data_IF_963207838411
#
_entry.id   IF_963207838411
#
_cell.length_a   1.000
_cell.length_b   1.000
_cell.length_c   1.000
_cell.angle_alpha   90.00
_cell.angle_beta   90.00
_cell.angle_gamma   90.00
#
_symmetry.space_group_name_H-M   'P 1'
#
loop_
_entity.id
_entity.type
_entity.pdbx_description
1 polymer ?
#
# COMPACT_ATOMS: atom_id res chain seq x y z
N UNK A 1 -13.06 -23.56 6.87
CA UNK A 1 -13.03 -23.06 5.88
C UNK A 1 -11.62 -22.05 4.91
N UNK A 2 -11.36 -21.35 6.02
CA UNK A 2 -10.26 -20.73 5.91
C UNK A 2 -8.68 -20.60 5.53
N UNK A 3 -8.62 -21.87 6.27
CA UNK A 3 -7.53 -22.97 6.43
C UNK A 3 -7.23 -23.35 4.59
N UNK A 4 -8.52 -24.26 4.24
CA UNK A 4 -8.57 -24.91 2.80
C UNK A 4 -8.24 -24.02 1.68
N UNK A 5 -8.35 -22.28 1.50
CA UNK A 5 -8.00 -21.35 0.73
C UNK A 5 -6.70 -21.11 0.41
N UNK A 6 -6.29 -21.01 2.16
CA UNK A 6 -4.69 -20.28 1.84
C UNK A 6 -3.64 -22.02 1.48
N UNK A 7 -3.83 -23.02 1.98
CA UNK A 7 -3.48 -24.12 1.26
C UNK A 7 -3.59 -24.08 0.29
N UNK A 8 -5.12 -24.55 -0.83
CA UNK A 8 -4.79 -24.17 -2.10
C UNK A 8 -4.20 -22.91 -3.08
N UNK A 9 -4.40 -21.97 -2.29
CA UNK A 9 -3.48 -21.09 -2.51
C UNK A 9 -1.85 -20.96 -2.92
N UNK A 10 -1.08 -21.19 -2.02
CA UNK A 10 0.14 -21.40 -1.73
C UNK A 10 0.25 -23.09 -2.53
N UNK A 11 -0.73 -24.13 -2.71
CA UNK A 11 -0.12 -25.28 -3.69
C UNK A 11 -0.26 -24.82 -5.01
N UNK A 12 -1.10 -24.19 -5.74
CA UNK A 12 -0.95 -23.00 -6.69
C UNK A 12 0.14 -21.90 -7.24
N UNK A 13 0.55 -21.79 -5.98
CA UNK A 13 1.99 -20.99 -6.41
C UNK A 13 3.28 -21.76 -6.31
N UNK A 14 3.37 -23.01 -5.36
CA UNK A 14 4.11 -23.75 -5.57
C UNK A 14 4.45 -24.61 -6.75
N UNK A 15 3.19 -24.82 -7.48
CA UNK A 15 3.30 -25.21 -8.81
C UNK A 15 4.02 -24.70 -9.88
N UNK A 16 3.39 -23.15 -9.80
CA UNK A 16 4.27 -22.28 -10.91
C UNK A 16 5.64 -21.61 -10.59
N UNK A 17 5.56 -21.20 -9.07
CA UNK A 17 6.74 -20.95 -8.92
C UNK A 17 7.96 -21.53 -8.31
N UNK A 18 7.70 -22.65 -7.82
CA UNK A 18 8.82 -23.52 -7.00
C UNK A 18 8.78 -22.81 -5.78
N UNK A 19 9.59 -22.40 -5.12
CA UNK A 19 9.56 -22.41 -3.41
C UNK A 19 9.32 -20.89 -3.24
N UNK A 20 9.11 -20.60 -2.04
CA UNK A 20 7.90 -19.38 -1.86
C UNK A 20 8.57 -18.94 -0.40
N UNK A 21 8.92 -17.78 -0.75
CA UNK A 21 9.76 -16.63 0.18
C UNK A 21 8.25 -15.63 0.90
N UNK A 22 7.68 -15.77 2.64
CA UNK A 22 6.62 -14.79 2.20
C UNK A 22 7.24 -13.99 3.13
N UNK A 23 6.85 -12.83 2.94
CA UNK A 23 7.35 -11.39 4.14
C UNK A 23 6.18 -10.95 3.99
N UNK A 24 5.76 -10.64 5.28
CA UNK A 24 4.47 -9.82 5.71
C UNK A 24 5.25 -8.52 6.10
N UNK A 25 4.94 -7.87 6.09
CA UNK A 25 5.29 -6.78 6.53
C UNK A 25 4.07 -5.80 7.54
N UNK A 26 3.25 -6.49 7.56
CA UNK A 26 1.92 -6.12 8.80
C UNK A 26 2.78 -5.10 10.16
N UNK A 27 2.15 -4.99 10.57
CA UNK A 27 2.10 -4.30 11.86
C UNK A 27 1.60 -5.23 13.12
N UNK A 28 2.26 -5.68 14.04
CA UNK A 28 2.23 -6.70 15.25
C UNK A 28 1.36 -5.91 15.92
N UNK A 29 1.27 -4.47 16.32
CA UNK A 29 0.42 -3.49 17.22
C UNK A 29 -1.01 -3.12 16.14
N UNK A 30 -2.22 -2.59 16.81
CA UNK A 30 -3.87 -2.07 16.25
C UNK A 30 -4.11 -2.98 15.61
N UNK A 31 -5.01 -2.08 14.18
CA UNK A 31 -5.87 -2.41 13.84
C UNK A 31 -4.99 -3.66 12.50
N UNK A 32 -3.61 -3.59 12.66
CA UNK A 32 -3.49 -4.78 11.58
C UNK A 32 -2.96 -6.12 12.12
N UNK A 33 -2.84 -5.96 13.46
CA UNK A 33 -2.19 -7.24 14.24
C UNK A 33 -3.22 -8.11 13.98
N UNK A 34 -4.83 -7.93 14.19
CA UNK A 34 -5.51 -9.37 14.11
C UNK A 34 -5.29 -9.72 12.62
N UNK A 35 -5.06 -9.29 11.00
CA UNK A 35 -4.78 -9.62 9.86
C UNK A 35 -3.65 -10.28 10.01
N UNK A 36 -2.20 -9.99 10.48
CA UNK A 36 -1.31 -10.48 11.17
C UNK A 36 -1.32 -12.08 11.93
N UNK A 37 -1.87 -12.06 13.01
CA UNK A 37 -2.02 -13.10 13.42
C UNK A 37 -2.37 -13.90 12.81
N UNK A 38 -4.30 -14.25 12.31
CA UNK A 38 -4.55 -14.88 11.46
C UNK A 38 -4.02 -15.25 10.12
N UNK A 39 -3.18 -14.39 9.34
CA UNK A 39 -2.39 -14.87 8.26
C UNK A 39 -0.80 -16.01 8.58
N UNK A 40 -0.50 -15.54 9.99
CA UNK A 40 0.62 -16.18 10.67
C UNK A 40 0.30 -17.66 11.39
N UNK A 41 -1.09 -18.06 11.78
CA UNK A 41 -1.58 -19.04 12.11
C UNK A 41 -2.39 -19.94 11.00
N UNK A 42 -2.31 -19.28 9.79
CA UNK A 42 -2.55 -19.94 8.72
C UNK A 42 -1.38 -20.38 7.98
N UNK A 43 -0.46 -19.57 8.57
CA UNK A 43 1.06 -20.30 7.41
C UNK A 43 1.59 -21.33 8.31
N UNK A 44 1.58 -21.70 9.64
CA UNK A 44 2.29 -22.36 10.80
C UNK A 44 2.18 -23.89 9.91
N UNK A 45 0.67 -23.79 9.71
CA UNK A 45 0.30 -25.20 8.78
C UNK A 45 0.77 -25.43 7.16
N UNK A 46 1.37 -24.84 6.46
CA UNK A 46 1.98 -24.49 5.37
C UNK A 46 3.75 -24.60 5.05
N UNK A 47 4.24 -24.27 6.51
CA UNK A 47 5.53 -24.19 6.56
C UNK A 47 6.29 -25.11 6.42
N UNK A 48 7.15 -25.48 5.74
CA UNK A 48 7.79 -26.43 4.86
C UNK A 48 9.32 -26.22 4.68
N UNK A 49 10.23 -27.16 3.94
CA UNK A 49 11.53 -26.57 2.89
C UNK A 49 11.16 -25.88 1.90
N UNK A 50 9.60 -25.65 1.61
CA UNK A 50 9.83 -25.02 -0.21
C UNK A 50 8.84 -23.67 0.05
N UNK A 51 8.49 -23.53 1.52
CA UNK A 51 7.21 -22.24 1.98
C UNK A 51 8.18 -22.32 3.64
N UNK A 52 8.65 -20.51 3.44
CA UNK A 52 9.23 -19.85 4.69
C UNK A 52 8.49 -18.51 4.72
N UNK A 53 7.92 -18.13 5.96
CA UNK A 53 7.27 -17.34 6.19
C UNK A 53 8.00 -16.01 7.29
N UNK A 54 8.00 -15.27 7.33
CA UNK A 54 8.91 -14.27 7.97
C UNK A 54 7.81 -13.23 7.90
N UNK A 55 7.42 -12.68 9.13
CA UNK A 55 7.16 -11.61 10.14
C UNK A 55 7.74 -10.49 9.72
N UNK A 56 7.50 -9.73 9.32
CA UNK A 56 8.64 -8.64 9.76
C UNK A 56 7.91 -6.82 9.62
N UNK A 57 7.85 -6.65 11.38
CA UNK A 57 6.96 -5.20 11.38
C UNK A 57 7.93 -3.91 10.86
N UNK A 58 7.12 -3.75 9.60
CA UNK A 58 7.68 -2.33 8.99
C UNK A 58 8.03 -1.34 9.85
N UNK A 59 7.11 -1.38 10.76
CA UNK A 59 7.02 0.02 11.52
C UNK A 59 7.43 0.17 12.36
N UNK A 60 7.85 -0.94 13.66
CA UNK A 60 8.69 -0.92 14.34
C UNK A 60 9.77 -0.93 13.86
N UNK A 61 10.07 -1.62 12.88
CA UNK A 61 11.57 -1.69 12.45
C UNK A 61 12.06 -0.43 11.58
N UNK A 62 11.57 0.00 10.64
CA UNK A 62 11.93 0.98 10.21
C UNK A 62 11.49 2.21 10.21
N UNK A 63 10.22 2.32 11.01
CA UNK A 63 9.84 3.88 11.30
C UNK A 63 8.76 5.07 9.92
N UNK A 64 9.06 5.39 10.16
CA UNK A 64 8.68 6.49 9.17
C UNK A 64 9.96 6.75 8.18
N UNK A 65 11.38 6.69 8.48
CA UNK A 65 12.58 7.83 7.77
C UNK A 65 13.74 6.65 7.55
N UNK A 66 13.56 5.57 8.17
CA UNK A 66 14.86 4.54 8.22
C UNK A 66 14.70 3.48 7.56
N UNK A 67 14.64 3.51 6.14
CA UNK A 67 14.61 2.40 5.72
C UNK A 67 16.23 1.42 5.51
N UNK A 68 17.56 2.14 5.95
CA UNK A 68 18.65 1.67 6.06
C UNK A 68 18.35 -0.17 6.78
N UNK A 69 17.33 -0.03 7.33
CA UNK A 69 17.08 -1.23 8.41
C UNK A 69 16.41 -2.46 7.41
N UNK A 70 16.17 -1.83 6.77
CA UNK A 70 15.69 -3.04 5.55
C UNK A 70 16.65 -4.19 5.21
N UNK A 71 18.08 -3.74 5.16
CA UNK A 71 19.08 -4.32 5.55
C UNK A 71 18.72 -5.72 5.89
N UNK A 72 18.29 -5.60 7.53
CA UNK A 72 18.37 -6.65 8.51
C UNK A 72 17.17 -7.75 8.37
N UNK A 73 16.31 -6.77 6.78
CA UNK A 73 15.25 -8.31 6.20
C UNK A 73 16.31 -8.95 5.59
N UNK A 74 16.65 -8.76 4.08
CA UNK A 74 17.80 -9.04 3.15
C UNK A 74 18.11 -9.81 4.29
N UNK A 75 19.59 -9.59 5.26
CA UNK A 75 20.46 -10.57 6.12
C UNK A 75 19.80 -11.91 6.47
N UNK A 76 18.78 -11.93 6.49
CA UNK A 76 17.61 -13.16 7.29
C UNK A 76 17.32 -13.55 6.01
N UNK A 77 17.31 -13.12 4.87
CA UNK A 77 16.77 -13.96 3.61
C UNK A 77 17.95 -14.43 2.99
N UNK A 78 18.55 -14.09 2.94
CA UNK A 78 19.76 -13.66 1.82
C UNK A 78 20.14 -15.01 1.44
N UNK A 79 20.64 -16.04 2.27
CA UNK A 79 20.79 -17.45 1.90
C UNK A 79 19.91 -18.12 0.59
N UNK A 80 18.60 -17.73 1.33
CA UNK A 80 17.60 -18.63 0.73
C UNK A 80 17.02 -17.67 -1.04
N UNK A 81 17.40 -16.37 -0.90
CA UNK A 81 17.60 -15.19 -1.92
C UNK A 81 18.86 -15.86 -3.33
N UNK A 82 20.03 -16.28 -2.33
CA UNK A 82 20.74 -17.19 -3.35
C UNK A 82 20.76 -18.27 -4.24
N UNK A 83 19.71 -19.23 -3.47
CA UNK A 83 19.52 -20.89 -3.54
C UNK A 83 18.51 -20.29 -4.32
N UNK A 84 17.20 -19.62 -4.35
CA UNK A 84 16.18 -19.53 -5.22
C UNK A 84 16.62 -18.48 -6.71
N UNK A 85 18.11 -18.28 -6.54
CA UNK A 85 18.80 -17.93 -7.79
C UNK A 85 17.57 -16.93 -8.96
N UNK A 86 17.79 -16.97 -10.36
CA UNK A 86 18.16 -15.83 -11.04
C UNK A 86 17.35 -16.83 -12.58
N UNK A 87 16.61 -16.47 -13.68
CA UNK A 87 16.84 -16.97 -15.04
C UNK A 87 17.64 -16.37 -15.67
N UNK A 88 18.87 -17.28 -16.03
CA UNK A 88 19.84 -16.71 -17.22
C UNK A 88 19.92 -17.72 -18.19
N UNK A 89 20.45 -17.10 -19.18
CA UNK A 89 20.32 -17.48 -20.68
C UNK A 89 21.65 -17.16 -21.41
N UNK A 90 21.85 -17.79 -21.79
CA UNK A 90 23.24 -17.40 -22.90
C UNK A 90 22.90 -18.05 -24.16
N UNK A 91 23.20 -17.48 -25.39
CA UNK A 91 22.84 -18.04 -26.81
C UNK A 91 21.67 -18.71 -26.68
N UNK A 92 20.79 -18.23 -26.30
CA UNK A 92 19.79 -19.82 -26.54
C UNK A 92 19.71 -20.90 -25.13
N UNK A 93 20.40 -21.11 -24.69
CA UNK A 93 20.91 -21.82 -23.72
C UNK A 93 20.69 -21.74 -22.43
N UNK A 94 19.40 -22.18 -21.91
CA UNK A 94 19.50 -22.18 -20.07
C UNK A 94 20.33 -22.52 -19.32
N UNK A 95 21.15 -21.76 -18.76
CA UNK A 95 21.90 -21.77 -18.26
C UNK A 95 21.94 -22.04 -16.38
N UNK A 96 20.43 -21.08 -15.80
CA UNK A 96 19.83 -21.71 -14.97
C UNK A 96 18.52 -21.01 -14.88
N UNK A 97 17.64 -21.84 -14.29
CA UNK A 97 16.21 -21.70 -13.74
C UNK A 97 16.33 -20.98 -12.51
N UNK A 98 15.01 -20.09 -11.97
CA UNK A 98 14.92 -19.34 -10.84
C UNK A 98 14.08 -20.38 -9.74
N UNK A 99 14.04 -20.78 -9.09
CA UNK A 99 13.58 -21.93 -8.58
C UNK A 99 12.64 -22.05 -7.41
N UNK A 100 12.20 -20.40 -7.62
CA UNK A 100 11.43 -19.39 -6.05
C UNK A 100 11.00 -18.15 -6.56
N UNK A 101 9.91 -17.70 -5.36
CA UNK A 101 9.94 -16.37 -5.78
C UNK A 101 10.00 -15.62 -3.94
N UNK A 102 9.96 -14.47 -4.22
CA UNK A 102 9.42 -13.53 -2.90
C UNK A 102 8.37 -13.21 -2.88
N UNK A 103 7.20 -13.59 -1.93
CA UNK A 103 6.00 -12.77 -1.84
C UNK A 103 6.16 -11.61 -1.14
N UNK A 104 6.07 -10.61 -0.67
CA UNK A 104 5.91 -9.77 0.04
C UNK A 104 4.22 -8.96 0.18
N UNK A 105 3.67 -9.38 1.62
CA UNK A 105 2.66 -9.04 1.70
C UNK A 105 2.14 -7.30 2.70
N UNK A 106 1.48 -7.00 2.23
CA UNK A 106 1.28 -5.82 3.38
C UNK A 106 -0.40 -5.51 3.18
N UNK A 107 -0.97 -4.88 4.27
CA UNK A 107 -2.29 -4.21 4.25
C UNK A 107 -2.41 -2.80 3.52
N UNK A 108 -3.35 -2.56 2.54
CA UNK A 108 -3.14 -1.17 2.44
C UNK A 108 -1.86 -0.50 2.16
N UNK A 109 -1.33 -0.68 1.73
CA UNK A 109 0.37 0.18 1.60
C UNK A 109 0.99 -0.16 0.56
N UNK A 110 1.04 0.32 -0.76
CA UNK A 110 1.70 -0.23 -1.83
C UNK A 110 3.12 0.35 -2.03
N UNK A 111 3.44 1.33 -0.99
CA UNK A 111 4.74 1.93 -0.66
C UNK A 111 5.74 1.29 0.35
N UNK A 112 5.44 0.57 1.30
CA UNK A 112 6.15 -0.61 2.21
C UNK A 112 6.73 -1.93 1.37
N UNK A 113 5.88 -1.98 0.14
CA UNK A 113 5.88 -3.20 -0.49
C UNK A 113 6.78 -2.80 -1.95
N UNK A 114 6.69 -1.63 -2.60
CA UNK A 114 7.31 -1.36 -3.45
C UNK A 114 8.52 -1.11 -3.36
N UNK A 115 9.21 -0.52 -1.98
CA UNK A 115 10.27 -0.15 -1.13
C UNK A 115 10.97 -1.37 -0.93
N UNK A 116 10.38 -2.40 -0.55
CA UNK A 116 10.73 -3.68 -0.10
C UNK A 116 11.40 -4.62 -1.11
N UNK A 117 10.33 -4.67 -2.29
CA UNK A 117 10.54 -5.22 -3.39
C UNK A 117 11.90 -4.47 -4.32
N UNK A 118 11.82 -3.01 -4.17
CA UNK A 118 12.97 -2.45 -4.82
C UNK A 118 14.38 -2.80 -3.92
N UNK A 119 14.42 -2.97 -2.80
CA UNK A 119 15.44 -3.53 -2.33
C UNK A 119 16.43 -4.89 -2.69
N UNK A 120 15.27 -5.68 -2.83
CA UNK A 120 15.22 -7.62 -3.27
C UNK A 120 15.69 -7.43 -4.63
N UNK A 121 15.10 -6.43 -5.87
CA UNK A 121 15.65 -6.53 -7.12
C UNK A 121 16.87 -5.76 -7.38
N UNK A 122 17.20 -4.55 -6.78
CA UNK A 122 18.51 -4.22 -6.44
C UNK A 122 19.42 -5.18 -6.08
N UNK A 123 19.09 -6.36 -5.00
CA UNK A 123 20.32 -7.20 -4.48
C UNK A 123 20.21 -8.65 -5.65
N UNK A 124 19.30 -8.65 -6.40
CA UNK A 124 19.29 -9.90 -7.20
C UNK A 124 20.02 -9.05 -8.65
N UNK A 125 19.68 -7.72 -9.04
CA UNK A 125 20.18 -7.32 -10.08
C UNK A 125 22.31 -7.20 -9.99
N UNK A 126 22.21 -6.90 -8.42
CA UNK A 126 23.95 -6.72 -8.12
C UNK A 126 24.71 -8.36 -8.28
N UNK A 127 23.09 -9.07 -8.43
CA UNK A 127 24.34 -10.58 -8.23
C UNK A 127 24.48 -11.02 -9.29
N UNK A 128 23.05 -10.57 -10.46
CA UNK A 128 23.32 -11.05 -11.90
C UNK A 128 24.01 -10.30 -12.18
N UNK A 129 24.42 -9.11 -12.41
CA UNK A 129 25.88 -8.36 -12.90
C UNK A 129 27.36 -9.02 -12.82
N UNK A 130 27.40 -9.34 -11.24
CA UNK A 130 28.45 -9.61 -11.04
C UNK A 130 28.24 -11.01 -11.74
N UNK A 131 27.22 -12.03 -11.81
CA UNK A 131 27.59 -13.12 -12.76
C UNK A 131 27.87 -13.20 -14.28
N UNK A 132 27.44 -12.41 -14.27
CA UNK A 132 27.77 -11.92 -16.11
C UNK A 132 29.04 -11.12 -16.45
N UNK A 133 29.84 -10.63 -15.26
CA UNK A 133 31.49 -10.24 -15.71
C UNK A 133 31.04 -8.52 -15.46
N UNK A 134 29.62 -8.20 -15.33
CA UNK A 134 29.69 -6.32 -15.64
C UNK A 134 30.34 -5.81 -14.45
N UNK A 135 29.83 -6.69 -13.38
CA UNK A 135 30.70 -6.04 -11.61
C UNK A 135 31.62 -6.51 -11.27
N UNK A 136 31.82 -6.47 -10.92
CA UNK A 136 33.37 -6.95 -9.97
C UNK A 136 33.00 -7.54 -8.90
N UNK A 137 33.60 -8.66 -8.11
CA UNK A 137 33.37 -9.11 -7.23
C UNK A 137 33.21 -7.93 -5.36
N UNK A 138 31.95 -7.60 -5.34
CA UNK A 138 31.77 -6.75 -4.16
C UNK A 138 31.35 -5.09 -5.22
N UNK A 139 31.66 -4.85 -5.68
CA UNK A 139 30.89 -4.02 -6.26
C UNK A 139 29.32 -3.74 -6.56
N UNK A 140 28.71 -2.29 -6.62
CA UNK A 140 27.30 -2.59 -6.22
C UNK A 140 27.44 -1.42 -6.95
N UNK A 141 25.79 -1.53 -6.77
CA UNK A 141 24.95 -0.11 -7.90
C UNK A 141 25.12 1.01 -7.05
N UNK A 142 25.49 1.10 -6.02
CA UNK A 142 25.15 2.37 -5.15
C UNK A 142 27.30 3.13 -5.41
N UNK A 143 27.96 2.54 -6.26
CA UNK A 143 29.50 2.78 -6.56
C UNK A 143 29.47 3.58 -8.20
N UNK A 144 28.52 3.52 -8.79
CA UNK A 144 27.87 4.35 -9.61
C UNK A 144 27.12 5.09 -9.97
N UNK A 145 27.06 6.70 -9.75
CA UNK A 145 26.10 7.66 -8.94
C UNK A 145 24.90 7.66 -10.27
N UNK A 146 25.22 7.65 -11.51
CA UNK A 146 24.81 7.03 -12.70
C UNK A 146 23.36 6.44 -12.92
N UNK A 147 24.01 5.32 -12.77
CA UNK A 147 23.49 3.84 -12.55
C UNK A 147 22.67 4.17 -11.43
N UNK A 148 23.06 4.22 -10.13
CA UNK A 148 22.02 4.78 -8.66
C UNK A 148 20.33 5.57 -8.51
N UNK A 149 21.19 6.43 -10.11
CA UNK A 149 19.87 7.79 -10.36
C UNK A 149 18.85 6.66 -11.19
N UNK A 150 19.52 6.06 -12.08
CA UNK A 150 18.20 5.41 -13.21
C UNK A 150 17.25 4.13 -12.45
N UNK A 151 18.19 3.60 -11.61
CA UNK A 151 17.80 2.54 -10.51
C UNK A 151 16.18 3.24 -9.80
N UNK A 152 16.86 4.02 -9.23
CA UNK A 152 15.97 4.79 -7.93
C UNK A 152 15.07 5.10 -9.19
N UNK A 153 14.66 5.85 -9.98
CA UNK A 153 14.02 6.35 -10.98
C UNK A 153 13.10 5.29 -11.48
N UNK A 154 13.56 4.65 -11.99
CA UNK A 154 12.66 3.34 -12.14
C UNK A 154 11.81 2.51 -11.17
N UNK A 155 12.03 2.17 -10.43
CA UNK A 155 11.67 1.75 -9.27
C UNK A 155 10.34 2.73 -8.56
N UNK A 156 10.51 4.17 -8.82
CA UNK A 156 9.78 5.32 -8.31
C UNK A 156 8.49 5.28 -9.29
N UNK A 157 8.83 5.34 -10.70
CA UNK A 157 7.87 4.76 -11.93
C UNK A 157 6.88 3.87 -11.76
N UNK A 158 7.72 2.84 -11.65
CA UNK A 158 7.01 1.46 -11.10
C UNK A 158 6.07 1.91 -9.79
N UNK A 159 6.49 2.19 -8.42
CA UNK A 159 5.58 2.52 -7.61
C UNK A 159 4.38 3.54 -7.87
N UNK A 160 4.68 4.53 -8.57
CA UNK A 160 3.33 5.40 -9.14
C UNK A 160 2.36 4.80 -10.01
N UNK A 161 2.63 3.72 -11.10
CA UNK A 161 2.16 3.34 -12.25
C UNK A 161 1.31 2.22 -11.60
N UNK A 162 1.60 1.68 -10.62
CA UNK A 162 0.88 0.40 -9.83
C UNK A 162 0.47 1.31 -8.90
N UNK A 163 0.43 2.32 -8.24
CA UNK A 163 -0.37 3.16 -6.89
C UNK A 163 -1.71 3.82 -8.07
N UNK A 164 -1.71 4.29 -9.44
CA UNK A 164 -2.46 4.83 -10.00
C UNK A 164 -3.25 3.61 -10.41
N UNK A 165 -2.84 2.63 -10.66
CA UNK A 165 -3.89 1.19 -11.05
C UNK A 165 -5.15 0.70 -9.99
N UNK A 166 -4.08 0.81 -8.38
CA UNK A 166 -4.99 0.22 -7.48
C UNK A 166 -5.59 1.12 -6.47
N UNK A 167 -5.41 2.42 -6.19
CA UNK A 167 -5.90 3.81 -5.41
C UNK A 167 -6.28 4.58 -6.29
N UNK A 168 -5.91 5.04 -7.65
CA UNK A 168 -6.06 6.02 -8.76
C UNK A 168 -5.30 7.30 -8.66
N UNK A 169 -3.93 6.94 -7.35
CA UNK A 169 -3.14 8.25 -7.91
C UNK A 169 -2.08 7.87 -8.02
N UNK A 170 -0.69 8.83 -7.85
CA UNK A 170 0.43 8.13 -7.80
C UNK A 170 1.19 7.92 -6.17
N UNK A 171 2.13 6.94 -6.61
CA UNK A 171 2.35 6.53 -5.04
C UNK A 171 2.15 7.49 -4.03
N UNK A 172 2.53 7.19 -2.24
CA UNK A 172 2.88 8.52 -1.65
C UNK A 172 4.53 7.50 -1.02
N UNK A 173 4.85 8.80 -0.73
CA UNK A 173 6.99 8.79 -0.67
C UNK A 173 7.42 7.86 -1.75
N UNK A 174 6.80 8.50 -3.20
CA UNK A 174 7.36 8.21 -4.57
C UNK A 174 9.13 8.82 -3.89
N UNK A 175 8.93 10.52 -3.06
CA UNK A 175 10.19 11.02 -3.32
C UNK A 175 11.25 10.75 -2.08
N UNK A 176 11.11 9.35 -1.66
CA UNK A 176 11.90 8.46 -0.50
C UNK A 176 12.97 7.39 -1.88
N UNK A 177 11.93 6.69 -2.62
CA UNK A 177 12.60 6.20 -3.49
C UNK A 177 13.09 6.91 -4.84
N UNK A 178 12.64 7.73 -5.44
CA UNK A 178 13.18 8.78 -6.20
C UNK A 178 14.61 8.97 -5.42
N UNK A 179 14.80 10.00 -4.62
CA UNK A 179 16.27 10.70 -3.90
C UNK A 179 16.55 9.74 -2.32
N UNK A 180 15.90 8.80 -1.98
CA UNK A 180 16.10 8.45 -0.47
C UNK A 180 16.05 9.70 0.92
N UNK A 181 15.69 10.44 0.34
CA UNK A 181 14.84 11.36 1.30
C UNK A 181 14.00 12.63 1.26
N UNK A 182 13.23 13.15 2.06
CA UNK A 182 11.88 13.79 1.76
C UNK A 182 12.21 14.84 1.44
N UNK A 183 11.27 15.51 0.47
CA UNK A 183 11.38 17.15 -0.18
C UNK A 183 10.15 17.52 0.60
N UNK A 184 10.14 19.03 0.32
CA UNK A 184 9.01 19.78 0.88
C UNK A 184 7.89 19.56 -0.30
N UNK A 185 8.64 19.76 -1.41
CA UNK A 185 7.47 19.60 -2.54
C UNK A 185 6.36 18.34 -2.48
N UNK A 186 7.49 17.04 -2.49
CA UNK A 186 6.45 16.08 -2.56
C UNK A 186 5.91 15.77 -1.09
N UNK A 187 5.99 16.57 -0.28
CA UNK A 187 5.27 16.16 1.40
C UNK A 187 3.99 16.82 0.92
N UNK A 188 4.05 18.23 0.02
CA UNK A 188 2.39 18.47 -0.53
C UNK A 188 1.73 18.13 -1.84
N UNK A 189 3.03 16.96 -2.51
CA UNK A 189 2.32 16.69 -3.65
C UNK A 189 1.77 14.84 -2.78
N UNK A 190 2.36 14.50 -1.61
CA UNK A 190 2.06 13.49 -1.10
C UNK A 190 0.34 14.39 -0.10
N UNK A 191 0.42 14.89 0.01
CA UNK A 191 -0.87 15.38 1.25
C UNK A 191 -2.36 15.35 -0.52
N UNK A 192 -1.69 15.97 -1.54
CA UNK A 192 -2.89 15.99 -2.43
C UNK A 192 -3.11 14.88 -2.87
N UNK A 193 -2.05 13.27 -2.81
CA UNK A 193 -2.27 12.26 -3.22
C UNK A 193 -3.40 12.08 -2.07
N UNK A 194 -2.56 11.72 -1.04
CA UNK A 194 -3.86 11.49 0.58
C UNK A 194 -5.13 11.63 0.22
N UNK A 195 -5.56 12.94 -0.15
CA UNK A 195 -6.83 13.69 -0.13
C UNK A 195 -7.61 12.72 -1.41
N UNK A 196 -6.97 12.78 -2.03
CA UNK A 196 -7.03 12.00 -3.65
C UNK A 196 -7.84 10.48 -3.12
N UNK A 197 -6.77 9.94 -2.54
CA UNK A 197 -7.04 8.89 -2.36
C UNK A 197 -8.41 8.39 -1.06
N UNK A 198 -8.37 9.39 -0.19
CA UNK A 198 -9.21 9.30 0.81
C UNK A 198 -10.32 9.80 -0.17
N UNK A 199 -11.09 10.29 -1.05
CA UNK A 199 -11.92 10.35 -1.94
C UNK A 199 -12.30 8.99 -2.76
N UNK A 200 -11.28 8.55 -3.75
CA UNK A 200 -11.60 7.75 -4.41
C UNK A 200 -11.82 6.79 -3.59
N UNK A 201 -11.47 6.04 -1.94
CA UNK A 201 -11.38 4.87 -1.56
C UNK A 201 -12.50 4.77 -1.05
N UNK A 202 -13.27 5.99 0.05
CA UNK A 202 -14.32 6.37 0.45
C UNK A 202 -15.94 6.96 -0.82
N UNK A 203 -15.58 6.85 -2.22
CA UNK A 203 -17.12 7.65 -2.39
C UNK A 203 -16.92 6.49 -3.88
N UNK A 204 -15.68 5.96 -4.36
CA UNK A 204 -15.71 5.83 -5.66
C UNK A 204 -15.81 3.93 -5.17
N UNK A 205 -15.00 3.32 -4.84
CA UNK A 205 -14.40 1.77 -3.73
C UNK A 205 -15.85 0.86 -4.58
N UNK A 206 -16.78 1.48 -3.87
CA UNK A 206 -18.41 0.58 -4.44
C UNK A 206 -18.30 0.16 -5.62
N UNK A 207 -18.35 1.12 -6.53
CA UNK A 207 -18.39 0.82 -7.92
C UNK A 207 -17.42 0.16 -8.78
N UNK A 208 -16.23 0.57 -7.73
CA UNK A 208 -14.60 -0.37 -8.39
C UNK A 208 -15.04 -1.84 -8.09
N UNK A 209 -15.52 -2.23 -7.05
CA UNK A 209 -15.74 -3.73 -6.65
C UNK A 209 -17.18 -4.19 -7.61
N UNK A 210 -18.52 -3.76 -7.66
CA UNK A 210 -19.07 -3.76 -8.48
C UNK A 210 -18.88 -4.55 -9.75
N UNK A 211 -18.04 -3.80 -10.33
CA UNK A 211 -16.93 -3.86 -11.52
C UNK A 211 -15.68 -5.34 -11.28
N UNK A 212 -15.27 -5.39 -10.57
CA UNK A 212 -14.78 -6.61 -10.13
C UNK A 212 -15.23 -7.29 -9.99
N UNK A 213 -16.50 -7.74 -8.79
CA UNK A 213 -17.45 -8.82 -8.84
C UNK A 213 -17.95 -9.18 -10.17
N UNK A 214 -18.28 -8.17 -10.96
CA UNK A 214 -18.89 -8.65 -11.98
C UNK A 214 -18.06 -9.73 -13.16
N UNK A 215 -16.64 -8.71 -13.41
CA UNK A 215 -15.56 -9.27 -14.42
C UNK A 215 -15.28 -10.77 -14.03
N UNK A 216 -14.91 -10.82 -12.75
CA UNK A 216 -14.21 -12.12 -11.89
C UNK A 216 -15.59 -12.94 -11.55
N UNK A 217 -16.49 -12.92 -12.09
CA UNK A 217 -17.96 -14.08 -11.99
C UNK A 217 -18.16 -13.96 -10.58
N UNK A 218 -18.02 -13.36 -9.69
CA UNK A 218 -18.54 -13.35 -8.24
C UNK A 218 -19.85 -13.24 -8.31
N UNK A 219 -20.21 -12.38 -9.21
CA UNK A 219 -21.41 -11.74 -9.00
C UNK A 219 -22.35 -12.00 -10.26
N UNK A 220 -23.87 -12.63 -10.41
CA UNK A 220 -24.32 -13.15 -11.35
C UNK A 220 -25.54 -11.95 -11.58
N UNK A 221 -25.60 -11.29 -12.20
CA UNK A 221 -26.49 -10.61 -12.44
C UNK A 221 -28.07 -10.79 -12.67
N UNK A 222 -28.97 -10.85 -11.70
CA UNK A 222 -30.30 -11.17 -11.72
C UNK A 222 -31.06 -10.33 -11.62
N UNK A 223 -32.41 -10.02 -12.65
CA UNK A 223 -33.08 -8.89 -12.45
C UNK A 223 -34.34 -8.82 -11.39
N UNK A 224 -34.57 -10.06 -11.55
CA UNK A 224 -35.41 -10.83 -10.23
C UNK A 224 -35.03 -10.55 -8.54
N UNK A 225 -33.83 -10.75 -8.57
CA UNK A 225 -32.77 -10.67 -7.16
C UNK A 225 -32.46 -9.55 -6.81
N UNK A 226 -33.14 -8.57 -6.07
CA UNK A 226 -32.53 -7.48 -5.23
C UNK A 226 -31.04 -7.63 -4.97
N UNK A 227 -30.49 -6.68 -4.47
CA UNK A 227 -28.77 -6.07 -4.46
C UNK A 227 -28.87 -7.16 -3.19
N UNK A 228 -27.71 -8.13 -2.66
CA UNK A 228 -27.03 -9.07 -1.83
C UNK A 228 -27.08 -7.56 -0.60
N UNK A 229 -26.62 -6.01 -0.88
CA UNK A 229 -26.44 -4.81 -0.06
C UNK A 229 -27.59 -4.44 0.30
N UNK A 230 -28.11 -4.80 1.32
CA UNK A 230 -29.22 -3.73 1.90
C UNK A 230 -28.98 -2.18 1.84
N UNK A 231 -29.40 -1.00 0.89
CA UNK A 231 -28.81 0.44 1.08
C UNK A 231 -29.44 0.80 2.71
N UNK A 232 -28.51 1.11 3.08
CA UNK A 232 -29.56 1.45 4.96
C UNK A 232 -30.22 2.93 4.31
N UNK A 233 -30.76 3.73 4.35
CA UNK A 233 -31.24 4.49 3.66
C UNK A 233 -31.09 6.19 3.54
N UNK A 234 -29.67 6.13 4.40
CA UNK A 234 -28.75 7.41 4.48
C UNK A 234 -28.20 7.75 3.35
N UNK A 235 -28.37 8.27 2.09
CA UNK A 235 -27.92 8.43 0.50
C UNK A 235 -26.73 9.39 1.76
N UNK A 236 -25.68 8.65 2.11
CA UNK A 236 -24.10 9.51 2.70
C UNK A 236 -23.42 10.23 1.66
N UNK A 237 -23.72 10.09 0.64
CA UNK A 237 -23.25 10.42 -0.94
C UNK A 237 -23.67 11.90 -0.78
N UNK A 238 -24.81 12.47 -0.42
CA UNK A 238 -25.37 13.68 -0.74
C UNK A 238 -24.73 15.15 0.22
N UNK A 239 -24.62 13.98 1.75
CA UNK A 239 -23.85 15.18 3.04
C UNK A 239 -22.66 15.15 3.17
N UNK A 240 -21.54 14.31 2.40
CA UNK A 240 -20.26 14.61 2.78
C UNK A 240 -19.36 15.48 1.83
N UNK A 241 -19.88 16.16 0.56
CA UNK A 241 -19.57 17.09 -0.18
C UNK A 241 -19.68 18.30 0.96
N UNK A 242 -20.91 18.35 1.18
CA UNK A 242 -21.18 19.50 2.29
C UNK A 242 -20.45 19.46 3.58
N UNK A 243 -20.33 18.43 3.83
CA UNK A 243 -19.57 18.03 5.63
C UNK A 243 -17.89 19.12 5.30
N UNK A 244 -17.55 18.39 4.33
CA UNK A 244 -16.38 18.66 4.04
C UNK A 244 -15.80 20.20 3.47
N UNK A 245 -17.37 21.06 2.67
CA UNK A 245 -16.92 22.22 2.62
C UNK A 245 -17.33 23.02 4.01
N UNK A 246 -18.08 22.38 4.62
CA UNK A 246 -18.43 22.95 6.39
C UNK A 246 -17.24 23.02 7.11
N UNK A 247 -16.09 21.80 6.74
CA UNK A 247 -14.90 21.79 7.44
C UNK A 247 -13.74 22.39 6.97
N UNK A 248 -13.82 23.01 5.79
CA UNK A 248 -13.03 23.72 5.06
C UNK A 248 -13.26 25.13 5.27
N UNK A 249 -14.52 25.44 5.12
CA UNK A 249 -15.17 27.08 5.49
C UNK A 249 -14.80 27.12 6.96
N UNK A 250 -14.61 26.32 7.94
CA UNK A 250 -14.47 26.56 9.14
C UNK A 250 -13.10 26.69 9.48
N UNK A 251 -12.46 26.12 9.07
CA UNK A 251 -10.76 26.15 9.00
C UNK A 251 -10.21 27.51 8.53
N UNK A 252 -11.00 27.64 7.11
CA UNK A 252 -10.11 28.76 7.12
C UNK A 252 -10.73 30.25 7.60
N UNK A 253 -11.80 30.07 7.94
CA UNK A 253 -12.87 31.23 8.64
C UNK A 253 -11.80 31.17 10.32
N UNK A 254 -11.71 30.23 10.88
CA UNK A 254 -10.51 29.86 11.93
C UNK A 254 -9.37 30.40 11.93
N UNK A 255 -8.55 30.22 10.46
CA UNK A 255 -7.56 30.60 10.14
C UNK A 255 -7.20 31.98 10.06
N UNK A 256 -8.55 32.73 9.65
CA UNK A 256 -8.32 34.29 8.94
C UNK A 256 -9.09 34.95 10.45
N UNK A 257 -9.72 34.23 11.16
CA UNK A 257 -10.12 34.87 12.54
C UNK A 257 -9.05 34.95 13.72
N UNK A 258 -8.24 33.96 13.65
CA UNK A 258 -6.89 33.52 14.39
C UNK A 258 -5.78 35.05 13.83
N UNK A 259 -5.47 35.50 12.57
CA UNK A 259 -4.94 36.69 12.16
C UNK A 259 -5.44 37.75 12.70
N UNK A 260 -6.06 37.91 13.23
CA UNK A 260 -7.05 39.10 13.91
C UNK A 260 -7.28 38.94 15.41
N UNK A 261 -6.64 38.04 15.85
CA UNK A 261 -7.42 37.77 17.42
C UNK A 261 -6.46 38.87 18.47
N UNK A 262 -5.25 39.53 17.95
CA UNK A 262 -5.06 40.81 18.53
C UNK A 262 -5.64 42.07 18.63
N UNK A 263 -6.64 42.14 17.99
CA UNK A 263 -7.27 43.36 17.85
C UNK A 263 -8.55 43.22 18.90
N UNK A 264 -9.11 41.92 18.58
CA UNK A 264 -10.21 42.45 19.85
C UNK A 264 -10.17 41.25 20.33
N UNK A 265 -11.43 41.10 21.90
CA UNK A 265 -12.21 39.62 22.45
C UNK A 265 -13.05 38.81 21.87
N UNK A 266 -13.55 39.43 20.53
CA UNK A 266 -15.12 38.95 19.88
C UNK A 266 -14.50 38.08 18.83
N UNK A 267 -12.81 38.42 18.15
CA UNK A 267 -12.15 37.70 17.18
C UNK A 267 -11.68 36.28 18.30
N UNK A 268 -11.37 36.37 18.94
CA UNK A 268 -11.03 35.48 19.79
C UNK A 268 -12.18 34.45 20.27
N UNK A 269 -13.13 34.50 20.69
CA UNK A 269 -14.71 33.89 20.94
C UNK A 269 -15.00 33.32 19.83
N UNK A 270 -14.95 34.22 18.43
CA UNK A 270 -15.61 33.41 17.63
C UNK A 270 -14.23 32.48 16.66
N UNK A 271 -13.49 32.60 17.11
CA UNK A 271 -12.39 31.75 16.62
C UNK A 271 -12.64 30.53 17.03
N UNK A 272 -12.85 30.07 18.44
CA UNK A 272 -12.83 29.30 19.47
C UNK A 272 -14.05 28.75 19.04
N UNK A 273 -15.40 29.65 19.26
CA UNK A 273 -16.66 28.77 18.62
C UNK A 273 -16.72 27.94 17.58
N UNK A 274 -15.93 28.60 16.21
CA UNK A 274 -15.78 27.83 14.74
C UNK A 274 -14.51 26.38 14.75
N UNK A 275 -13.47 26.94 15.91
CA UNK A 275 -12.60 25.80 16.15
C UNK A 275 -13.43 24.40 16.75
N UNK A 276 -14.48 24.48 17.81
CA UNK A 276 -15.11 23.86 18.54
C UNK A 276 -16.38 22.97 17.42
N UNK A 277 -17.18 24.04 16.48
CA UNK A 277 -17.75 23.41 15.70
C UNK A 277 -17.33 22.80 14.43
N UNK A 278 -15.90 23.12 14.12
CA UNK A 278 -15.48 22.04 13.54
C UNK A 278 -14.80 21.11 13.78
N UNK A 279 -14.18 20.67 14.75
CA UNK A 279 -14.07 19.70 15.84
C UNK A 279 -14.73 18.80 15.92
N UNK A 280 -16.07 19.20 16.42
CA UNK A 280 -17.29 18.52 16.81
C UNK A 280 -17.93 17.81 14.78
N UNK A 281 -17.77 18.65 14.30
CA UNK A 281 -18.48 18.00 12.94
C UNK A 281 -17.28 16.91 12.13
N UNK A 282 -15.97 17.03 12.50
CA UNK A 282 -15.03 16.55 12.10
C UNK A 282 -15.19 14.95 12.98
N UNK A 283 -15.05 15.31 14.51
CA UNK A 283 -15.61 13.86 15.24
C UNK A 283 -16.99 13.10 14.98
N UNK A 284 -18.19 13.76 14.40
CA UNK A 284 -18.81 13.52 13.87
C UNK A 284 -18.84 12.75 12.78
N UNK A 285 -18.08 13.29 11.38
CA UNK A 285 -17.84 12.47 10.38
C UNK A 285 -17.19 10.99 10.42
N UNK A 286 -16.01 11.55 11.57
CA UNK A 286 -15.18 10.30 11.82
C UNK A 286 -15.80 9.30 12.41
N UNK A 287 -16.83 9.64 13.44
CA UNK A 287 -17.64 8.53 14.24
C UNK A 287 -18.70 7.55 13.07
N UNK A 288 -19.65 8.59 11.96
CA UNK A 288 -20.07 7.91 11.04
C UNK A 288 -19.48 7.57 9.88
N UNK A 289 -17.86 7.58 9.48
CA UNK A 289 -17.17 7.54 8.40
C UNK A 289 -17.85 6.10 7.67
N UNK A 290 -18.08 5.18 8.37
CA UNK A 290 -18.45 3.55 7.68
C UNK A 290 -19.94 3.82 7.10
N UNK A 291 -20.61 4.90 7.66
CA UNK A 291 -22.18 4.92 7.00
C UNK A 291 -21.96 5.94 5.25
N UNK A 292 -20.70 6.53 5.50
CA UNK A 292 -20.32 7.57 4.25
C UNK A 292 -19.30 7.00 2.83
N UNK A 293 -19.11 5.64 3.40
CA UNK A 293 -18.50 5.18 2.54
C UNK A 293 -19.29 4.43 1.50
N UNK A 294 -19.34 4.45 0.28
CA UNK A 294 -19.44 3.81 -0.95
C UNK A 294 -19.26 2.63 -1.14
N UNK A 295 -20.55 1.23 -0.84
CA UNK A 295 -20.57 0.59 -0.47
C UNK A 295 -20.91 -0.46 -2.07
N UNK A 296 -20.49 -1.33 -2.57
CA UNK A 296 -20.73 -2.17 -3.48
C UNK A 296 -22.79 -2.17 -3.53
N UNK A 297 -22.80 -1.90 -4.57
CA UNK A 297 -24.43 -1.79 -4.76
C UNK A 297 -24.89 -3.18 -5.79
N UNK A 298 -24.32 -3.61 -6.76
CA UNK A 298 -24.45 -4.48 -7.99
C UNK A 298 -25.72 -4.45 -8.58
N UNK A 299 -26.71 -3.93 -7.96
CA UNK A 299 -27.77 -3.98 -8.43
C UNK A 299 -28.20 -2.45 -8.48
N UNK A 300 -27.55 -1.78 -9.57
CA UNK A 300 -28.01 0.02 -9.75
C UNK A 300 -27.50 -0.02 -11.55
N UNK A 301 -26.77 -1.07 -12.28
CA UNK A 301 -26.24 -0.56 -13.69
C UNK A 301 -27.66 -0.60 -14.60
N UNK A 302 -28.24 0.05 -14.19
CA UNK A 302 -28.88 0.37 -15.78
C UNK A 302 -29.55 2.01 -15.69
#
# INVERSE_FOLDING_TARGET
MQANVVKRHFHDLKQRYGSILVVDLLNQKGSEEILSLAFGNAMQNLVNENVRYIPFDFHKICGHIHFGRLSLLYDQIEEHCKWQGFFLEKSHEVIQNQQGIIRVNCVDCLDRTNITQSLLGRKALETILQSIHVFGEGELISDNEYFELQFKRLWATHGDDISIQYSGTQALKGDFVRYGKRTLIGFLQDGCSALARYYLNNFQDGSKQDALDLISGQYVVNRWKPSPFQLNGFEAFAYLPLASALIIAGLTYTTSSIWRVGEDAYHFVTSALWAGFTAGLAALVRANGQQFCSRPRLCGLI
#
